data_IF_452386541069
#
_entry.id   IF_452386541069
#
_cell.length_a   1.000
_cell.length_b   1.000
_cell.length_c   1.000
_cell.angle_alpha   90.00
_cell.angle_beta   90.00
_cell.angle_gamma   90.00
#
_symmetry.space_group_name_H-M   'P 1'
#
loop_
_entity.id
_entity.type
_entity.pdbx_description
1 polymer ?
#
# COMPACT_ATOMS: atom_id res chain seq x y z
N UNK A 1 27.17 -7.66 17.23
CA UNK A 1 28.16 -8.50 16.36
C UNK A 1 29.34 -8.60 17.45
N UNK A 2 29.67 -7.95 17.82
CA UNK A 2 30.80 -8.00 18.94
C UNK A 2 30.45 -9.15 20.16
N UNK A 3 29.54 -8.98 20.21
CA UNK A 3 28.75 -10.11 21.67
C UNK A 3 28.89 -11.70 20.82
N UNK A 4 28.24 -11.51 19.70
CA UNK A 4 28.61 -13.02 18.89
C UNK A 4 29.94 -13.75 18.83
N UNK A 5 30.73 -12.87 18.74
CA UNK A 5 31.82 -13.24 18.30
C UNK A 5 32.49 -13.88 19.51
N UNK A 6 32.52 -13.22 20.56
CA UNK A 6 32.96 -13.06 21.95
C UNK A 6 32.88 -14.52 22.50
N UNK A 7 31.14 -14.81 22.53
CA UNK A 7 30.59 -15.75 23.00
C UNK A 7 31.10 -16.75 22.14
N UNK A 8 31.49 -16.67 21.03
CA UNK A 8 31.14 -18.42 20.23
C UNK A 8 33.20 -18.47 20.68
N UNK A 9 33.92 -17.65 20.97
CA UNK A 9 35.06 -17.39 20.53
C UNK A 9 35.95 -17.74 21.91
N UNK A 10 35.43 -16.94 23.22
CA UNK A 10 35.78 -16.56 24.49
C UNK A 10 36.98 -15.61 24.94
N UNK A 11 37.34 -14.95 23.65
CA UNK A 11 38.55 -14.01 23.38
C UNK A 11 38.34 -12.94 22.56
N UNK A 12 38.73 -11.55 22.98
CA UNK A 12 38.70 -10.56 21.63
C UNK A 12 40.14 -10.52 20.80
N UNK A 13 40.24 -11.70 20.05
CA UNK A 13 40.92 -11.83 19.16
C UNK A 13 40.19 -11.95 17.40
N UNK A 14 41.03 -11.38 16.95
CA UNK A 14 40.40 -11.54 14.91
C UNK A 14 40.60 -12.87 14.56
N UNK A 15 39.40 -13.64 14.70
CA UNK A 15 39.20 -14.89 14.67
C UNK A 15 39.11 -15.59 12.97
N UNK A 16 39.58 -16.17 12.55
CA UNK A 16 39.93 -16.63 10.71
C UNK A 16 38.41 -17.12 10.60
N UNK A 17 37.20 -17.86 10.61
CA UNK A 17 35.67 -17.75 10.25
C UNK A 17 34.91 -16.61 9.83
N UNK A 18 34.49 -16.28 9.04
CA UNK A 18 33.30 -15.61 8.81
C UNK A 18 32.51 -15.77 9.53
N UNK A 19 31.58 -14.56 9.79
CA UNK A 19 30.49 -14.75 10.95
C UNK A 19 29.17 -15.40 9.21
N UNK A 20 28.93 -15.55 8.40
CA UNK A 20 28.42 -16.09 7.80
C UNK A 20 28.38 -17.24 7.48
N UNK A 21 29.68 -17.61 7.82
CA UNK A 21 29.70 -19.31 7.82
C UNK A 21 29.62 -19.89 9.28
N UNK A 22 29.53 -19.40 10.21
CA UNK A 22 29.28 -19.50 11.61
C UNK A 22 27.48 -19.47 11.78
N UNK A 23 26.77 -18.73 10.94
CA UNK A 23 25.48 -18.58 10.68
C UNK A 23 25.21 -19.60 10.07
N UNK A 24 25.64 -20.37 8.93
CA UNK A 24 25.61 -21.62 7.79
C UNK A 24 25.27 -22.90 8.91
N UNK A 25 24.07 -23.63 8.69
CA UNK A 25 23.92 -24.77 8.56
C UNK A 25 25.06 -25.19 8.99
N UNK A 26 24.74 -26.75 9.96
CA UNK A 26 25.86 -27.61 10.26
C UNK A 26 26.37 -28.56 8.90
N UNK A 27 25.44 -28.72 8.01
CA UNK A 27 26.19 -29.30 6.67
C UNK A 27 26.55 -29.04 5.48
N UNK A 28 27.05 -27.27 5.66
CA UNK A 28 27.35 -26.64 4.98
C UNK A 28 28.56 -25.97 5.84
N UNK A 29 29.38 -26.89 6.58
CA UNK A 29 30.68 -26.33 7.89
C UNK A 29 30.12 -25.76 9.13
N UNK A 30 28.74 -25.15 8.99
CA UNK A 30 28.26 -23.94 9.81
C UNK A 30 28.61 -24.36 11.05
N UNK A 31 28.27 -23.33 11.94
CA UNK A 31 27.97 -23.63 13.40
C UNK A 31 26.46 -23.65 13.94
N UNK A 32 25.57 -22.87 12.96
CA UNK A 32 24.24 -22.57 13.21
C UNK A 32 24.10 -22.05 14.26
N UNK A 33 24.84 -21.22 14.15
CA UNK A 33 24.61 -19.41 15.35
C UNK A 33 23.78 -18.71 15.12
N UNK A 34 22.92 -18.42 16.13
CA UNK A 34 21.82 -17.37 15.47
C UNK A 34 22.27 -16.05 15.51
N UNK A 35 22.12 -15.83 14.24
CA UNK A 35 22.34 -14.23 13.48
C UNK A 35 20.81 -13.53 14.28
N UNK A 36 21.69 -12.50 15.52
CA UNK A 36 20.24 -11.68 16.33
C UNK A 36 20.00 -10.74 15.22
N UNK A 37 20.84 -9.93 14.12
CA UNK A 37 20.39 -9.23 13.29
C UNK A 37 18.90 -9.26 12.80
N UNK A 38 19.00 -10.69 11.59
CA UNK A 38 18.04 -11.23 11.43
C UNK A 38 16.68 -11.50 12.30
N UNK A 39 16.61 -11.85 12.98
CA UNK A 39 16.38 -12.48 14.11
C UNK A 39 15.55 -11.38 14.89
N UNK A 40 15.94 -10.15 14.64
CA UNK A 40 15.84 -8.69 15.27
C UNK A 40 14.58 -8.71 14.25
N UNK A 41 15.13 -8.26 12.83
CA UNK A 41 14.26 -7.71 11.59
C UNK A 41 12.87 -8.77 11.39
N UNK A 42 13.11 -10.39 12.09
CA UNK A 42 12.15 -10.79 12.00
C UNK A 42 11.21 -10.40 12.71
N UNK A 43 11.26 -10.29 13.86
CA UNK A 43 10.49 -9.79 14.85
C UNK A 43 9.82 -7.99 14.67
N UNK A 44 10.66 -7.45 13.81
CA UNK A 44 10.31 -6.24 13.34
C UNK A 44 9.13 -6.47 12.73
N UNK A 45 9.40 -7.56 11.56
CA UNK A 45 8.35 -7.84 10.12
C UNK A 45 6.84 -8.29 11.17
N UNK A 46 6.97 -8.64 12.02
CA UNK A 46 5.93 -10.05 12.72
C UNK A 46 4.90 -8.41 13.26
N UNK A 47 5.54 -7.37 13.55
CA UNK A 47 5.12 -6.39 14.39
C UNK A 47 4.28 -5.35 13.14
N UNK A 48 4.97 -4.98 12.13
CA UNK A 48 4.99 -4.57 10.87
C UNK A 48 3.26 -5.18 10.35
N UNK A 49 3.57 -6.87 10.54
CA UNK A 49 1.96 -7.44 10.12
C UNK A 49 0.96 -7.34 10.78
N UNK A 50 1.42 -7.13 12.12
CA UNK A 50 0.11 -6.80 13.09
C UNK A 50 0.03 -5.42 12.79
N UNK A 51 1.22 -4.51 12.50
CA UNK A 51 0.19 -2.83 12.22
C UNK A 51 -0.42 -2.97 11.15
N UNK A 52 -0.52 -3.55 9.76
CA UNK A 52 -1.49 -3.85 8.51
C UNK A 52 -2.50 -4.96 8.52
N UNK A 53 -2.80 -5.57 9.41
CA UNK A 53 -4.26 -6.45 10.10
C UNK A 53 -5.24 -5.92 9.80
N UNK A 54 -6.27 -6.44 9.22
CA UNK A 54 -7.20 -6.55 9.49
C UNK A 54 -7.88 -5.89 10.45
N UNK A 55 -9.17 -5.07 10.40
CA UNK A 55 -9.22 -4.17 11.99
C UNK A 55 -10.05 -5.29 12.77
N UNK A 56 -10.63 -6.27 12.42
CA UNK A 56 -11.00 -7.64 13.48
C UNK A 56 -9.73 -8.09 14.43
N UNK A 57 -8.79 -8.07 13.34
CA UNK A 57 -7.67 -8.73 14.11
C UNK A 57 -6.46 -8.11 14.91
N UNK A 58 -6.85 -6.64 14.57
CA UNK A 58 -6.01 -4.99 14.63
C UNK A 58 -5.78 -4.81 15.80
N UNK A 59 -4.23 -5.19 16.87
CA UNK A 59 -4.12 -4.86 18.15
C UNK A 59 -4.34 -3.31 18.37
N UNK A 60 -4.99 -3.13 19.59
CA UNK A 60 -5.45 -1.55 19.60
C UNK A 60 -4.16 -0.24 19.85
N UNK A 61 -2.57 -1.23 20.07
CA UNK A 61 -1.81 -0.25 19.79
C UNK A 61 -1.74 0.16 18.52
N UNK A 62 -2.37 0.03 17.49
CA UNK A 62 -1.29 0.16 15.91
C UNK A 62 -2.83 1.87 15.53
N UNK A 63 -3.46 1.61 16.21
CA UNK A 63 -4.45 2.93 16.01
C UNK A 63 -3.43 4.10 16.79
N UNK A 64 -2.88 4.13 17.57
CA UNK A 64 -1.46 5.20 17.83
C UNK A 64 -0.90 4.88 17.20
N UNK A 65 -0.49 4.01 16.51
CA UNK A 65 0.64 4.27 16.21
C UNK A 65 0.43 4.58 15.05
N UNK A 66 -0.53 4.57 13.69
CA UNK A 66 -0.90 5.18 12.61
C UNK A 66 -1.29 6.82 13.07
N UNK A 67 -1.24 7.01 13.83
CA UNK A 67 -1.57 8.61 14.53
C UNK A 67 -0.23 8.88 14.34
N UNK A 68 0.70 8.42 15.67
CA UNK A 68 2.13 8.94 15.62
C UNK A 68 2.53 9.17 13.96
N UNK A 69 2.27 8.06 13.52
CA UNK A 69 2.99 8.19 11.97
C UNK A 69 2.39 9.63 11.05
N UNK A 70 1.20 9.50 10.88
CA UNK A 70 0.63 10.91 10.36
C UNK A 70 0.90 11.89 11.31
N UNK A 71 1.17 12.11 12.15
CA UNK A 71 1.42 13.68 12.87
C UNK A 71 3.17 13.36 12.77
N UNK A 72 4.44 12.21 12.22
CA UNK A 72 5.35 12.57 12.13
C UNK A 72 6.15 12.45 10.18
N UNK A 73 4.61 12.69 9.70
CA UNK A 73 4.60 13.15 8.66
C UNK A 73 5.42 13.85 7.82
N UNK A 74 6.65 14.12 6.69
CA UNK A 74 7.46 15.43 6.49
C UNK A 74 6.31 16.56 5.84
N UNK A 75 7.65 17.31 5.86
CA UNK A 75 6.98 18.68 5.39
C UNK A 75 6.24 18.80 3.62
N UNK A 76 7.35 17.67 3.04
CA UNK A 76 7.44 18.01 1.50
C UNK A 76 7.03 16.12 0.86
N UNK A 77 6.28 15.89 0.50
CA UNK A 77 5.05 16.77 0.07
C UNK A 77 4.13 17.26 1.27
N UNK A 78 3.27 18.29 1.42
CA UNK A 78 2.94 18.89 2.55
C UNK A 78 1.09 18.16 2.84
N UNK A 79 1.22 17.55 2.93
CA UNK A 79 -0.05 16.27 3.23
C UNK A 79 -0.55 17.04 4.50
N UNK A 80 -2.24 16.93 4.59
CA UNK A 80 -2.17 17.68 5.60
C UNK A 80 -3.38 16.57 6.27
N UNK A 81 -3.94 16.82 7.76
CA UNK A 81 -4.19 15.20 8.28
C UNK A 81 -5.18 14.85 8.11
N UNK A 82 -6.29 15.30 7.24
CA UNK A 82 -7.16 14.84 7.12
C UNK A 82 -6.88 13.96 5.46
N UNK A 83 -5.92 14.22 5.26
CA UNK A 83 -5.47 13.17 3.96
C UNK A 83 -4.40 12.41 4.61
N UNK A 84 -4.40 12.43 5.64
CA UNK A 84 -3.36 11.02 5.79
C UNK A 84 -4.04 10.07 6.67
N UNK A 85 -4.13 8.94 5.86
CA UNK A 85 -4.89 7.70 6.05
C UNK A 85 -4.07 6.44 6.88
N UNK A 86 -3.39 5.91 5.42
CA UNK A 86 -2.17 4.43 5.75
C UNK A 86 -0.80 4.93 5.00
N UNK A 87 0.80 5.13 5.54
CA UNK A 87 1.51 5.42 4.53
C UNK A 87 2.08 4.25 3.95
N UNK A 88 1.31 3.43 3.78
CA UNK A 88 1.95 1.92 2.80
C UNK A 88 0.78 2.40 1.43
N UNK A 89 -0.14 2.92 2.25
CA UNK A 89 -1.13 2.96 0.74
C UNK A 89 -1.19 4.36 0.11
N UNK A 90 -0.08 5.09 0.35
CA UNK A 90 0.14 6.73 0.12
C UNK A 90 1.29 7.10 -0.60
N UNK A 91 1.56 7.93 -0.84
CA UNK A 91 3.08 8.46 -1.48
C UNK A 91 3.89 9.36 -0.40
N UNK A 92 3.22 10.29 0.74
CA UNK A 92 3.88 10.66 1.42
C UNK A 92 4.88 9.77 2.83
N UNK A 93 5.51 10.16 2.89
CA UNK A 93 6.28 9.44 4.37
C UNK A 93 6.38 10.04 5.38
N UNK A 94 6.92 9.70 6.65
CA UNK A 94 6.95 10.22 8.10
C UNK A 94 8.40 10.65 7.97
N UNK A 95 8.40 11.32 9.21
CA UNK A 95 10.00 11.44 9.50
C UNK A 95 10.57 10.58 10.35
N UNK A 96 11.58 9.91 10.21
CA UNK A 96 12.12 8.74 10.93
C UNK A 96 12.59 9.59 12.05
N UNK A 97 12.76 11.10 12.48
CA UNK A 97 13.46 11.83 13.42
C UNK A 97 12.30 11.92 14.74
N UNK A 98 11.44 12.27 14.13
CA UNK A 98 10.13 12.11 15.15
C UNK A 98 9.36 11.27 15.29
N UNK A 99 9.55 9.73 14.97
CA UNK A 99 9.13 8.50 15.46
C UNK A 99 9.85 8.09 16.33
N UNK A 100 9.02 7.30 17.45
CA UNK A 100 9.50 6.57 18.30
C UNK A 100 10.54 5.62 18.29
N UNK A 101 11.40 5.41 19.25
CA UNK A 101 12.71 3.93 18.35
C UNK A 101 11.72 2.87 18.06
N UNK A 102 10.95 2.51 18.27
CA UNK A 102 10.13 1.11 17.94
C UNK A 102 9.25 1.16 16.76
N UNK A 103 8.52 2.02 16.43
CA UNK A 103 8.06 2.46 15.08
C UNK A 103 8.83 2.41 13.98
N UNK A 104 10.42 3.85 14.11
CA UNK A 104 11.19 3.69 13.89
C UNK A 104 12.13 2.61 13.18
N UNK A 105 12.13 1.31 13.80
CA UNK A 105 12.78 0.22 13.69
C UNK A 105 11.87 -0.53 12.76
N UNK A 106 10.62 -0.73 12.57
CA UNK A 106 9.20 -1.12 12.12
C UNK A 106 8.96 -0.61 10.85
N UNK A 107 9.38 0.47 10.34
CA UNK A 107 9.47 1.39 8.62
C UNK A 107 10.70 1.11 8.53
N UNK A 108 12.14 1.04 9.29
CA UNK A 108 13.48 0.50 8.38
C UNK A 108 13.42 -0.53 8.14
N UNK A 109 13.01 -0.96 8.49
CA UNK A 109 12.53 -3.12 8.36
C UNK A 109 11.71 -3.04 7.30
N UNK A 110 10.33 -2.42 7.31
CA UNK A 110 9.77 -2.09 5.90
C UNK A 110 10.31 -1.72 4.58
N UNK A 111 10.79 -0.21 5.38
CA UNK A 111 11.78 -0.43 4.04
C UNK A 111 13.29 -1.12 3.13
N UNK A 112 13.26 -1.56 4.00
CA UNK A 112 14.61 -2.70 3.78
C UNK A 112 13.98 -3.69 2.76
N UNK A 113 12.61 -4.41 3.26
CA UNK A 113 11.97 -5.53 2.74
C UNK A 113 11.40 -4.87 1.48
N UNK A 114 11.48 -3.70 1.70
CA UNK A 114 10.49 -3.20 0.51
C UNK A 114 9.12 -3.83 0.34
N UNK A 115 8.18 -3.45 1.59
CA UNK A 115 7.30 -4.04 1.73
C UNK A 115 6.25 -2.77 1.47
N UNK A 116 5.01 -3.48 0.81
CA UNK A 116 4.17 -2.78 -0.45
C UNK A 116 3.26 -3.24 -0.68
N UNK A 117 2.34 -2.63 -0.67
CA UNK A 117 0.94 -2.55 -1.28
C UNK A 117 1.01 -3.17 -2.75
N UNK A 118 0.85 -4.54 -3.33
CA UNK A 118 0.93 -4.58 -4.84
C UNK A 118 0.02 -5.88 -4.79
N UNK A 119 -0.76 -5.81 -5.92
CA UNK A 119 -1.43 -6.74 -6.47
C UNK A 119 -1.55 -6.91 -8.11
N UNK A 120 -1.41 -7.86 -8.72
CA UNK A 120 -1.41 -8.05 -10.12
C UNK A 120 -3.06 -7.60 -11.03
N UNK A 121 -3.75 -8.12 -10.28
CA UNK A 121 -5.30 -7.61 -10.58
C UNK A 121 -6.05 -7.16 -9.45
N UNK A 122 -6.56 -5.87 -9.51
CA UNK A 122 -7.51 -4.79 -8.52
C UNK A 122 -8.87 -5.21 -9.10
N UNK A 123 -9.53 -6.19 -7.74
CA UNK A 123 -11.05 -6.32 -8.05
C UNK A 123 -11.35 -4.21 -8.10
N UNK A 124 -12.42 -3.78 -8.78
CA UNK A 124 -12.97 -2.44 -8.27
C UNK A 124 -13.42 -2.63 -6.68
N UNK A 125 -13.96 -3.36 -6.08
CA UNK A 125 -14.74 -3.37 -4.78
C UNK A 125 -13.05 -2.84 -4.11
N UNK A 126 -11.80 -3.28 -4.48
CA UNK A 126 -10.34 -3.29 -3.67
C UNK A 126 -10.11 -1.34 -3.81
N UNK A 127 -10.28 -1.47 -5.20
CA UNK A 127 -9.85 0.17 -5.64
C UNK A 127 -10.62 0.94 -5.17
N UNK A 128 -11.90 0.91 -4.82
CA UNK A 128 -12.42 1.92 -4.12
C UNK A 128 -12.41 2.07 -2.65
N UNK A 129 -11.50 1.40 -2.20
CA UNK A 129 -11.19 1.17 -0.60
C UNK A 129 -9.96 1.77 -0.14
N UNK A 130 -9.03 1.96 -1.35
CA UNK A 130 -8.01 2.82 -1.67
C UNK A 130 -8.12 4.62 -1.25
N UNK A 131 -7.27 5.17 -0.08
CA UNK A 131 -6.83 6.17 -0.33
C UNK A 131 -6.88 7.29 -1.77
N UNK A 132 -7.78 7.96 -1.64
CA UNK A 132 -7.49 9.12 -3.26
C UNK A 132 -6.36 9.62 -3.04
N UNK A 133 -6.34 10.32 -1.64
CA UNK A 133 -5.36 11.28 -1.90
C UNK A 133 -3.61 10.72 -1.43
N UNK A 134 -2.79 11.29 -1.98
CA UNK A 134 -1.47 10.71 -2.24
C UNK A 134 -1.68 9.24 -3.22
N UNK A 135 -2.43 9.28 -3.66
CA UNK A 135 -2.58 7.76 -4.10
C UNK A 135 -1.37 6.93 -4.97
N UNK A 136 -1.35 5.87 -4.62
CA UNK A 136 -0.19 4.55 -4.75
C UNK A 136 0.25 4.69 -6.67
N UNK A 137 -1.12 4.98 -7.56
CA UNK A 137 -1.50 4.48 -8.61
C UNK A 137 -1.55 6.06 -9.56
N UNK A 138 -1.14 7.55 -8.72
CA UNK A 138 -1.36 8.90 -9.14
C UNK A 138 -0.38 9.21 -10.06
N UNK A 139 -0.89 9.96 -11.14
CA UNK A 139 -0.17 10.64 -12.01
C UNK A 139 0.72 11.64 -11.41
N UNK A 140 1.71 12.17 -11.98
CA UNK A 140 2.37 13.24 -11.28
C UNK A 140 1.39 14.54 -11.27
N UNK A 141 0.15 14.75 -11.78
CA UNK A 141 -0.69 15.99 -11.51
C UNK A 141 -1.77 15.81 -10.25
N UNK A 142 -2.06 14.83 -9.89
CA UNK A 142 -2.44 14.40 -8.36
C UNK A 142 -1.84 15.43 -7.84
N UNK A 143 -0.08 15.19 -7.26
CA UNK A 143 0.58 15.97 -6.69
C UNK A 143 0.07 17.55 -6.60
N UNK A 144 -0.65 17.76 -7.87
CA UNK A 144 -0.75 18.95 -7.59
C UNK A 144 -2.05 19.88 -7.70
N UNK A 145 -3.12 18.59 -7.71
CA UNK A 145 -4.52 18.56 -7.22
C UNK A 145 -4.81 18.70 -5.79
N UNK A 146 -4.19 17.63 -4.63
CA UNK A 146 -3.93 17.75 -3.59
C UNK A 146 -3.81 19.00 -2.93
N UNK A 147 -3.39 19.67 -3.26
CA UNK A 147 -3.25 21.21 -2.41
C UNK A 147 -4.25 22.31 -2.76
N UNK A 148 -4.80 21.87 -3.94
CA UNK A 148 -5.86 23.05 -4.26
C UNK A 148 -6.78 23.59 -3.59
N UNK A 149 -7.71 24.73 -3.40
CA UNK A 149 -8.72 25.12 -1.93
C UNK A 149 -10.09 24.20 -2.55
N UNK A 150 -10.36 23.80 -3.69
CA UNK A 150 -11.06 22.53 -3.71
C UNK A 150 -10.76 21.35 -3.37
N UNK A 151 -9.79 20.50 -3.43
CA UNK A 151 -9.20 19.61 -3.09
C UNK A 151 -9.42 19.79 -1.37
N UNK A 152 -9.29 20.92 -0.62
CA UNK A 152 -9.36 21.36 0.55
C UNK A 152 -11.12 21.22 1.44
N UNK A 153 -11.58 21.34 0.24
CA UNK A 153 -13.36 21.57 0.21
C UNK A 153 -13.92 20.35 -0.06
N UNK A 154 -13.23 19.51 -0.80
CA UNK A 154 -13.62 17.81 -0.88
C UNK A 154 -13.16 16.96 0.72
N UNK A 155 -11.94 17.18 0.77
CA UNK A 155 -11.63 17.15 2.82
C UNK A 155 -12.43 17.60 3.70
N UNK A 156 -12.52 18.51 3.89
CA UNK A 156 -13.09 19.22 4.99
C UNK A 156 -14.78 18.66 4.81
N UNK A 157 -15.12 19.42 3.94
CA UNK A 157 -16.44 19.83 3.78
C UNK A 157 -17.34 18.76 3.04
N UNK A 158 -16.62 17.34 2.10
CA UNK A 158 -17.56 16.90 1.27
C UNK A 158 -16.93 15.22 2.61
N UNK A 159 -15.93 15.57 3.14
CA UNK A 159 -15.12 13.78 3.98
C UNK A 159 -14.92 13.08 3.02
N UNK A 160 -14.42 13.49 2.05
CA UNK A 160 -13.80 12.57 0.72
C UNK A 160 -12.61 12.12 1.29
N UNK A 161 -12.37 10.86 1.44
CA UNK A 161 -11.23 10.08 1.64
C UNK A 161 -10.75 9.27 0.73
N UNK A 162 -11.65 7.97 0.38
CA UNK A 162 -11.55 6.91 -0.47
C UNK A 162 -12.06 7.43 -2.06
N UNK A 163 -11.34 6.31 -3.19
CA UNK A 163 -12.00 6.58 -4.25
C UNK A 163 -13.23 6.29 -4.51
N UNK A 164 -13.94 5.81 -3.31
CA UNK A 164 -15.55 5.34 -3.64
C UNK A 164 -16.44 6.84 -3.50
N UNK A 165 -15.52 7.96 -2.41
CA UNK A 165 -16.01 8.40 -1.84
C UNK A 165 -16.18 9.94 -3.00
N UNK A 166 -15.42 9.79 -4.03
CA UNK A 166 -15.14 10.70 -5.12
C UNK A 166 -16.33 10.06 -6.23
N UNK A 167 -16.46 8.70 -6.24
CA UNK A 167 -17.69 8.46 -6.94
C UNK A 167 -19.11 8.58 -6.77
N UNK A 168 -19.33 8.89 -5.43
CA UNK A 168 -20.17 9.49 -4.91
C UNK A 168 -20.90 11.02 -4.73
N UNK A 169 -19.65 11.61 -4.74
CA UNK A 169 -19.34 13.24 -5.90
C UNK A 169 -19.53 13.10 -6.71
N UNK A 170 -19.29 12.71 -7.62
CA UNK A 170 -19.38 12.68 -9.15
C UNK A 170 -20.72 12.00 -9.85
N UNK A 171 -21.42 10.68 -9.01
CA UNK A 171 -22.24 10.01 -9.91
C UNK A 171 -23.47 10.85 -9.21
N UNK A 172 -23.83 11.97 -8.85
CA UNK A 172 -24.69 13.05 -8.21
C UNK A 172 -25.57 13.57 -9.54
N UNK A 173 -26.67 12.30 -9.76
CA UNK A 173 -27.23 12.64 -11.03
C UNK A 173 -28.72 13.53 -10.52
N UNK A 174 -28.66 14.68 -10.23
CA UNK A 174 -30.15 15.51 -10.52
C UNK A 174 -30.58 15.92 -11.18
N UNK A 175 -31.91 16.06 -12.09
CA UNK A 175 -32.70 16.45 -13.44
C UNK A 175 -31.85 17.68 -13.18
N UNK A 176 -32.65 18.40 -12.04
CA UNK A 176 -32.36 19.68 -11.95
C UNK A 176 -30.81 20.46 -11.57
N UNK A 177 -29.53 19.31 -12.03
CA UNK A 177 -28.67 20.44 -12.10
C UNK A 177 -28.21 21.29 -12.92
N UNK A 178 -27.52 21.87 -12.65
CA UNK A 178 -27.14 23.38 -13.73
C UNK A 178 -25.52 23.48 -13.89
N UNK A 179 -24.84 23.42 -14.52
CA UNK A 179 -23.66 24.02 -14.53
C UNK A 179 -23.09 25.29 -14.18
N UNK A 180 -24.15 25.85 -13.34
CA UNK A 180 -23.78 27.58 -12.47
C UNK A 180 -23.47 27.44 -10.86
N UNK A 181 -22.75 28.17 -10.36
CA UNK A 181 -22.72 28.08 -8.72
C UNK A 181 -23.80 28.38 -8.08
N UNK A 182 -24.74 28.77 -8.35
CA UNK A 182 -25.99 28.84 -7.99
C UNK A 182 -27.33 27.63 -8.08
N UNK A 183 -26.52 26.39 -8.71
CA UNK A 183 -26.94 25.46 -8.77
C UNK A 183 -28.28 25.31 -7.47
N UNK A 184 -29.24 24.88 -8.23
CA UNK A 184 -30.38 24.54 -6.71
C UNK A 184 -31.19 23.48 -6.52
N UNK A 185 -30.19 22.57 -7.23
CA UNK A 185 -30.64 21.09 -6.84
C UNK A 185 -30.08 20.76 -5.67
N UNK A 186 -30.86 19.47 -5.07
CA UNK A 186 -30.96 19.34 -4.02
C UNK A 186 -29.43 18.97 -3.05
N UNK A 187 -28.71 18.06 -4.16
CA UNK A 187 -27.44 17.78 -3.72
C UNK A 187 -26.85 19.19 -3.51
N UNK A 188 -26.36 20.06 -4.33
CA UNK A 188 -25.62 21.35 -4.26
C UNK A 188 -26.09 22.53 -3.69
N UNK A 189 -27.31 22.54 -2.86
CA UNK A 189 -28.25 23.19 -1.87
C UNK A 189 -27.79 22.54 -0.16
N UNK A 190 -27.39 21.16 -0.58
CA UNK A 190 -26.92 20.50 0.82
C UNK A 190 -25.36 20.26 0.56
N UNK A 191 -24.33 20.42 -0.40
CA UNK A 191 -23.10 20.79 -0.33
C UNK A 191 -22.95 22.18 0.46
N UNK A 192 -23.61 23.36 -0.10
CA UNK A 192 -23.60 24.58 0.34
C UNK A 192 -24.05 24.37 1.86
N UNK A 193 -24.86 23.99 2.17
CA UNK A 193 -25.32 23.53 3.83
C UNK A 193 -24.00 23.14 4.83
N UNK A 194 -23.47 22.16 4.21
CA UNK A 194 -21.96 22.41 4.53
C UNK A 194 -20.82 23.21 4.53
N UNK A 195 -20.98 24.22 4.22
CA UNK A 195 -20.14 25.32 3.95
C UNK A 195 -19.42 25.11 2.57
N UNK A 196 -19.39 24.08 1.59
CA UNK A 196 -18.99 24.20 0.26
C UNK A 196 -19.50 25.71 -0.45
N UNK A 197 -18.14 26.30 -0.92
CA UNK A 197 -18.41 27.75 -1.81
C UNK A 197 -19.10 27.53 -3.05
N UNK A 198 -18.63 26.27 -3.70
CA UNK A 198 -18.88 26.00 -5.45
C UNK A 198 -18.74 24.39 -5.04
N UNK A 199 -20.22 23.95 -5.20
CA UNK A 199 -20.41 22.57 -5.59
C UNK A 199 -19.80 22.35 -6.90
N UNK A 200 -19.91 22.46 -7.94
CA UNK A 200 -19.24 22.53 -9.26
C UNK A 200 -17.92 22.31 -9.53
N UNK A 201 -17.21 23.23 -9.03
CA UNK A 201 -15.93 23.19 -9.07
C UNK A 201 -15.66 21.97 -8.27
N UNK A 202 -15.91 21.86 -6.97
CA UNK A 202 -15.60 20.37 -6.32
C UNK A 202 -16.37 19.12 -6.85
N UNK A 203 -17.29 19.04 -8.13
CA UNK A 203 -17.22 18.01 -9.06
C UNK A 203 -16.53 17.71 -9.87
N UNK A 204 -15.92 19.21 -10.18
CA UNK A 204 -14.93 19.41 -11.51
C UNK A 204 -13.69 18.58 -11.47
N UNK A 205 -13.27 18.98 -9.87
CA UNK A 205 -11.69 18.68 -8.89
C UNK A 205 -11.75 16.87 -9.40
N UNK A 206 -12.84 16.73 -8.65
CA UNK A 206 -13.36 15.16 -7.89
C UNK A 206 -13.13 14.45 -9.53
N UNK A 207 -13.63 14.71 -10.41
CA UNK A 207 -13.40 13.85 -11.89
C UNK A 207 -11.76 13.89 -12.63
N UNK A 208 -11.30 15.28 -12.76
CA UNK A 208 -9.78 15.76 -12.02
C UNK A 208 -9.25 14.66 -12.05
N UNK A 209 -9.01 14.43 -10.74
CA UNK A 209 -8.28 13.34 -9.57
C UNK A 209 -9.06 12.48 -10.03
N UNK A 210 -9.81 11.66 -10.05
CA UNK A 210 -9.96 10.36 -10.36
C UNK A 210 -9.33 10.11 -12.22
N UNK A 211 -9.68 10.75 -12.82
CA UNK A 211 -8.89 10.53 -14.37
C UNK A 211 -7.86 10.62 -14.18
N UNK A 212 -7.03 10.91 -13.00
CA UNK A 212 -5.42 11.04 -12.66
C UNK A 212 -4.67 9.43 -12.22
N UNK A 213 -5.86 8.70 -11.89
CA UNK A 213 -5.42 7.61 -11.29
C UNK A 213 -5.60 6.76 -12.64
N UNK A 214 -3.95 5.98 -12.42
CA UNK A 214 -3.75 5.17 -13.40
C UNK A 214 -4.77 4.07 -13.62
N UNK A 215 -5.26 2.88 -14.73
CA UNK A 215 -6.17 2.42 -15.00
C UNK A 215 -6.01 1.50 -14.14
N UNK A 216 -5.11 1.00 -13.69
CA UNK A 216 -4.63 -0.64 -12.76
C UNK A 216 -5.28 -0.44 -11.61
N UNK A 217 -5.75 1.00 -10.92
CA UNK A 217 -6.26 1.65 -9.72
C UNK A 217 -7.50 2.08 -9.62
N UNK A 218 -7.91 2.43 -11.18
CA UNK A 218 -8.80 3.07 -11.40
C UNK A 218 -10.41 1.71 -10.76
N UNK A 219 -11.08 2.00 -10.34
CA UNK A 219 -12.67 1.00 -10.38
C UNK A 219 -13.28 1.49 -11.40
N UNK A 220 -13.53 2.05 -12.25
CA UNK A 220 -14.23 2.39 -13.63
C UNK A 220 -13.93 1.94 -14.47
N UNK A 221 -12.37 1.77 -14.50
CA UNK A 221 -11.72 0.74 -15.79
C UNK A 221 -11.77 -0.78 -15.21
N UNK A 222 -12.09 -1.36 -16.59
CA UNK A 222 -11.87 -3.13 -16.33
C UNK A 222 -10.56 -3.28 -16.08
N UNK A 223 -10.10 -3.85 -15.06
CA UNK A 223 -8.78 -4.54 -15.20
C UNK A 223 -8.37 -5.17 -16.27
N UNK A 224 -7.22 -5.32 -16.53
CA UNK A 224 -7.06 -6.13 -17.80
C UNK A 224 -7.92 -7.84 -17.07
N UNK A 225 -8.03 -8.56 -17.96
CA UNK A 225 -7.89 -9.92 -17.91
C UNK A 225 -6.54 -10.03 -17.86
N UNK A 226 -5.80 -10.73 -16.57
CA UNK A 226 -4.43 -11.74 -16.58
C UNK A 226 -4.58 -12.61 -16.88
N UNK A 227 -5.70 -13.22 -16.74
CA UNK A 227 -6.08 -14.29 -16.36
C UNK A 227 -5.31 -14.88 -18.06
N UNK A 228 -4.15 -15.01 -18.11
CA UNK A 228 -3.43 -16.75 -19.08
C UNK A 228 -4.52 -18.20 -19.00
N UNK A 229 -5.57 -18.05 -18.49
CA UNK A 229 -6.60 -19.09 -19.14
C UNK A 229 -6.63 -19.66 -19.95
N UNK A 230 -5.56 -20.41 -19.82
CA UNK A 230 -5.13 -21.86 -21.15
C UNK A 230 -6.60 -22.42 -20.87
N UNK A 231 -7.41 -22.00 -22.07
CA UNK A 231 -8.28 -23.04 -22.17
C UNK A 231 -8.20 -24.54 -22.01
N UNK A 232 -8.97 -25.24 -21.27
CA UNK A 232 -8.39 -26.94 -21.71
C UNK A 232 -8.23 -27.64 -23.10
N UNK A 233 -8.89 -26.80 -23.87
CA UNK A 233 -8.73 -27.04 -25.60
C UNK A 233 -7.17 -26.45 -25.69
N UNK A 234 -6.35 -25.62 -25.44
CA UNK A 234 -5.18 -25.06 -25.62
C UNK A 234 -4.11 -25.95 -24.77
N UNK A 235 -4.28 -27.18 -24.37
CA UNK A 235 -3.38 -27.41 -23.41
C UNK A 235 -2.99 -28.80 -24.40
N UNK A 236 -1.83 -29.14 -24.80
CA UNK A 236 -1.68 -30.17 -26.24
C UNK A 236 -1.84 -31.85 -24.94
N UNK A 237 -3.21 -32.63 -26.15
CA UNK A 237 -3.47 -33.67 -25.76
C UNK A 237 -2.27 -34.60 -25.93
N UNK A 238 -1.44 -34.42 -26.37
CA UNK A 238 0.04 -35.56 -27.01
C UNK A 238 0.74 -35.55 -25.25
N UNK A 239 0.39 -35.66 -24.03
CA UNK A 239 1.18 -36.60 -22.91
C UNK A 239 0.72 -38.03 -22.82
N UNK A 240 0.98 -38.37 -24.18
CA UNK A 240 2.04 -39.62 -24.38
C UNK A 240 3.12 -39.98 -24.23
N UNK A 241 3.51 -40.63 -22.81
CA UNK A 241 4.95 -41.54 -22.32
C UNK A 241 5.42 -41.13 -23.17
N UNK A 242 6.56 -40.21 -22.80
CA UNK A 242 7.87 -39.99 -23.44
C UNK A 242 8.53 -39.21 -22.35
N UNK A 243 9.81 -40.08 -21.46
CA UNK A 243 10.81 -40.03 -20.52
C UNK A 243 11.88 -38.72 -21.10
N UNK A 244 11.75 -37.83 -20.40
CA UNK A 244 12.93 -36.67 -20.35
C UNK A 244 12.13 -35.15 -20.48
N UNK A 245 11.48 -34.70 -20.86
CA UNK A 245 10.88 -33.20 -21.27
C UNK A 245 9.42 -32.87 -21.46
N UNK A 246 8.70 -32.91 -20.43
CA UNK A 246 7.43 -33.02 -20.56
C UNK A 246 6.97 -31.19 -20.37
N UNK A 247 6.39 -30.97 -21.24
CA UNK A 247 5.90 -29.44 -21.37
C UNK A 247 5.15 -28.63 -20.23
N UNK A 248 6.09 -28.18 -19.42
CA UNK A 248 4.97 -27.82 -17.72
C UNK A 248 4.66 -26.57 -18.57
N UNK A 249 3.21 -26.69 -18.97
CA UNK A 249 2.62 -25.21 -19.09
C UNK A 249 2.01 -24.84 -17.36
N UNK A 250 2.80 -23.26 -17.26
CA UNK A 250 2.03 -22.66 -16.34
C UNK A 250 1.22 -21.73 -16.74
N UNK A 251 -0.26 -21.86 -16.16
CA UNK A 251 -1.34 -20.95 -15.80
C UNK A 251 -1.10 -20.34 -14.62
N UNK A 252 -0.92 -18.67 -14.66
CA UNK A 252 -0.91 -18.19 -13.46
C UNK A 252 -2.18 -17.55 -13.56
N UNK A 253 -3.61 -18.16 -12.28
CA UNK A 253 -4.55 -17.42 -11.79
C UNK A 253 -4.03 -16.54 -11.08
N UNK A 254 -4.11 -14.83 -11.23
CA UNK A 254 -3.79 -14.27 -10.11
C UNK A 254 -5.13 -13.74 -9.50
N UNK A 255 -5.50 -14.25 -8.39
CA UNK A 255 -6.45 -14.06 -8.14
C UNK A 255 -6.32 -12.40 -7.25
N UNK A 256 -7.36 -11.43 -7.15
CA UNK A 256 -7.31 -10.12 -6.82
C UNK A 256 -7.46 -10.23 -5.47
N UNK A 257 -6.56 -9.44 -4.74
CA UNK A 257 -6.96 -9.76 -2.61
C UNK A 257 -8.25 -9.47 -2.61
N UNK A 258 -8.87 -10.65 -1.75
CA UNK A 258 -9.91 -10.08 -0.81
C UNK A 258 -10.35 -9.31 0.05
N UNK A 259 -9.53 -8.62 0.56
CA UNK A 259 -9.01 -7.24 1.41
C UNK A 259 -8.14 -6.55 0.96
N UNK A 260 -7.81 -5.28 1.23
CA UNK A 260 -6.82 -4.09 1.26
C UNK A 260 -5.60 -4.82 2.19
N UNK A 261 -5.61 -5.56 3.35
CA UNK A 261 -4.44 -6.55 4.19
C UNK A 261 -3.92 -7.72 3.17
N UNK A 262 -4.70 -7.81 2.94
CA UNK A 262 -4.43 -9.30 1.70
C UNK A 262 -3.28 -9.00 0.73
N UNK A 263 -3.10 -7.63 -0.15
CA UNK A 263 -2.24 -6.69 -0.98
C UNK A 263 -0.85 -6.65 -0.58
N UNK A 264 -0.76 -6.90 0.91
CA UNK A 264 0.62 -6.46 1.30
C UNK A 264 1.70 -7.37 0.85
N UNK A 265 2.88 -6.73 0.09
CA UNK A 265 4.14 -7.81 -0.26
C UNK A 265 5.27 -7.71 0.23
N UNK A 266 5.94 -8.49 0.97
CA UNK A 266 7.40 -8.19 0.99
C UNK A 266 8.45 -8.62 0.06
N UNK A 267 9.20 -7.74 -0.57
CA UNK A 267 10.30 -8.05 -1.42
C UNK A 267 11.54 -8.26 -1.58
N UNK A 268 11.92 -8.99 -1.35
CA UNK A 268 13.54 -9.41 -0.55
C UNK A 268 14.19 -9.46 -1.98
N UNK A 269 15.29 -8.52 -2.17
CA UNK A 269 16.21 -8.91 -3.51
C UNK A 269 17.10 -9.99 -2.69
N UNK A 270 17.73 -10.97 -3.80
CA UNK A 270 18.64 -12.13 -3.59
C UNK A 270 19.37 -11.30 -3.63
N UNK A 271 20.57 -11.23 -2.80
CA UNK A 271 21.63 -10.82 -2.39
C UNK A 271 22.55 -11.90 -2.82
#
# INVERSE_FOLDING_TARGET
>A
MKRTREFAWDSGGNNSVSLDILHSPTNEGGKNILNLCDRNEAIELKWLKSLLAPSPERPPWTFFAHALIAKAARSSPVAKPEAKINTFLQTWEPSYKKLPTHLKRILKTAKKFNVRWEAISIAPEIARQLPIWFHLGASNDIKKLNNTPSANCLRINHDVRYVQDLEVVIRRSDPNHRTHHECPCAHCTRDRARRCRNPIKCIKVANELLTCVQPKWNPATSSPNYNLNISPEQIPQDIGENKGNSLIIFDPIFPSPASIEEGFRVFVTQS
#
